data_IF_417616900664
#
_entry.id   IF_417616900664
#
_cell.length_a   1.000
_cell.length_b   1.000
_cell.length_c   1.000
_cell.angle_alpha   90.00
_cell.angle_beta   90.00
_cell.angle_gamma   90.00
#
_symmetry.space_group_name_H-M   'P 1'
#
loop_
_entity.id
_entity.type
_entity.pdbx_description
1 polymer ?
#
# COMPACT_ATOMS: atom_id res chain seq x y z
N UNK A 1 -1.99 38.47 13.53
CA UNK A 1 -1.77 36.98 14.71
C UNK A 1 -2.05 36.28 15.00
N UNK A 2 -3.75 35.62 15.06
CA UNK A 2 -4.75 34.58 15.19
C UNK A 2 -4.79 33.77 14.44
N UNK A 3 -4.66 34.07 12.86
CA UNK A 3 -4.76 32.85 11.69
C UNK A 3 -3.55 32.23 11.58
N UNK A 4 -2.22 32.39 11.64
CA UNK A 4 -0.97 31.81 11.64
C UNK A 4 -0.93 30.50 12.64
N UNK A 5 -1.75 30.95 13.65
CA UNK A 5 -1.95 29.47 14.63
C UNK A 5 -2.80 28.06 13.97
N UNK A 6 -4.06 28.63 13.37
CA UNK A 6 -4.66 28.11 13.01
C UNK A 6 -4.53 27.32 11.83
N UNK A 7 -3.41 27.79 10.50
CA UNK A 7 -3.14 27.35 9.66
C UNK A 7 -1.96 25.81 9.88
N UNK A 8 -1.31 26.98 11.10
CA UNK A 8 -0.05 25.30 11.36
C UNK A 8 -0.69 24.43 11.64
N UNK A 9 -1.45 24.35 12.79
CA UNK A 9 -2.56 23.17 13.24
C UNK A 9 -3.19 22.17 12.10
N UNK A 10 -3.25 22.76 10.67
CA UNK A 10 -4.13 22.13 9.64
C UNK A 10 -2.62 21.03 9.05
N UNK A 11 -1.68 21.34 9.37
CA UNK A 11 -0.58 20.75 8.12
C UNK A 11 -0.25 19.32 8.99
N UNK A 12 -0.41 18.71 10.02
CA UNK A 12 0.00 17.74 10.75
C UNK A 12 -1.11 16.58 10.12
N UNK A 13 -2.14 16.66 9.57
CA UNK A 13 -3.28 15.96 8.68
C UNK A 13 -3.28 15.04 8.08
N UNK A 14 -2.24 15.44 7.19
CA UNK A 14 -1.97 14.75 5.42
C UNK A 14 -0.45 13.68 6.25
N UNK A 15 -0.53 12.44 6.64
CA UNK A 15 0.53 11.76 6.44
C UNK A 15 0.99 10.49 5.17
N UNK A 16 1.02 11.08 4.29
CA UNK A 16 0.78 10.47 3.04
C UNK A 16 2.42 10.28 3.18
N UNK A 17 3.22 8.86 2.56
CA UNK A 17 4.21 8.60 2.34
C UNK A 17 4.51 7.92 0.82
N UNK A 18 5.61 8.53 0.46
CA UNK A 18 5.79 7.97 -0.92
C UNK A 18 7.35 7.24 -0.60
N UNK A 19 7.73 6.28 -1.53
CA UNK A 19 8.58 5.40 -1.84
C UNK A 19 8.99 4.62 -2.91
N UNK A 20 9.92 4.01 -3.21
CA UNK A 20 10.17 3.40 -4.08
C UNK A 20 10.14 2.37 -4.03
N UNK A 21 9.46 0.78 -4.17
CA UNK A 21 9.64 -0.25 -4.41
C UNK A 21 10.14 -1.26 -4.83
N UNK A 22 11.42 -1.78 -4.43
CA UNK A 22 12.50 -2.66 -5.21
C UNK A 22 11.95 -4.31 -4.76
N UNK A 23 12.62 -4.82 -5.85
CA UNK A 23 12.42 -6.67 -6.14
C UNK A 23 12.88 -7.08 -4.80
N UNK A 24 12.41 -8.16 -3.91
CA UNK A 24 13.34 -8.41 -2.69
C UNK A 24 13.02 -7.57 -1.58
N UNK A 25 12.56 -7.04 -1.35
CA UNK A 25 13.03 -5.61 -0.63
C UNK A 25 11.62 -5.13 0.27
N UNK A 26 11.31 -5.89 1.19
CA UNK A 26 9.94 -5.55 2.00
C UNK A 26 9.90 -3.47 2.63
N UNK A 27 9.27 -3.10 2.74
CA UNK A 27 8.82 -1.62 3.53
C UNK A 27 8.10 -1.87 4.46
N UNK A 28 7.80 -1.89 5.28
CA UNK A 28 6.99 -1.61 6.50
C UNK A 28 6.44 -0.08 7.45
N UNK A 29 5.59 0.26 7.57
CA UNK A 29 5.30 1.26 7.85
C UNK A 29 4.53 0.61 9.41
N UNK A 30 4.54 1.38 10.40
CA UNK A 30 3.85 1.21 12.01
C UNK A 30 3.37 2.12 12.68
N UNK A 31 2.61 1.82 13.20
CA UNK A 31 1.49 3.01 14.18
C UNK A 31 0.83 2.62 15.03
N UNK A 32 0.54 2.65 16.50
CA UNK A 32 -0.11 2.34 17.15
C UNK A 32 -1.71 2.89 17.37
N UNK A 33 -2.90 1.35 17.04
CA UNK A 33 -4.15 1.83 16.23
C UNK A 33 -5.18 1.42 18.03
N UNK A 34 -5.96 2.41 18.12
CA UNK A 34 -6.80 1.96 19.34
C UNK A 34 -7.91 0.45 18.53
N UNK A 35 -8.49 -0.15 19.98
CA UNK A 35 -9.50 -0.80 19.66
C UNK A 35 -10.74 -0.60 18.78
N UNK A 36 -11.52 -1.32 18.37
CA UNK A 36 -12.55 -0.92 17.28
C UNK A 36 -12.41 0.77 16.55
N UNK A 37 -11.02 0.93 16.07
CA UNK A 37 -10.61 2.15 15.17
C UNK A 37 -10.92 1.37 13.78
N UNK A 38 -11.36 2.62 12.80
CA UNK A 38 -11.34 1.96 11.37
C UNK A 38 -10.41 2.61 10.62
N UNK A 39 -9.30 1.79 9.77
CA UNK A 39 -7.97 2.21 9.47
C UNK A 39 -8.66 2.34 7.68
N UNK A 40 -8.67 3.24 7.57
CA UNK A 40 -8.45 4.00 5.80
C UNK A 40 -7.29 3.80 5.28
N UNK A 41 -6.92 2.73 4.33
CA UNK A 41 -5.67 2.49 3.44
C UNK A 41 -6.05 3.38 2.13
N UNK A 42 -5.43 4.37 1.31
CA UNK A 42 -5.20 4.45 0.28
C UNK A 42 -3.75 4.83 -0.17
N UNK A 43 -3.55 3.66 -1.63
CA UNK A 43 -2.10 3.61 -2.07
C UNK A 43 -2.52 3.86 -3.32
N UNK A 44 -1.37 4.21 -4.27
CA UNK A 44 -1.60 4.15 -5.63
C UNK A 44 0.09 3.90 -5.98
N UNK A 45 -0.07 2.66 -6.76
CA UNK A 45 1.09 2.42 -7.45
C UNK A 45 1.43 3.47 -8.60
N UNK A 46 2.48 4.64 -8.79
CA UNK A 46 2.80 5.23 -9.70
C UNK A 46 3.70 3.74 -10.04
N UNK A 47 3.65 3.90 -11.79
CA UNK A 47 4.34 3.04 -12.68
C UNK A 47 5.41 3.78 -12.86
N UNK A 48 6.61 2.70 -12.14
CA UNK A 48 7.90 3.14 -13.01
C UNK A 48 7.83 2.71 -14.19
N UNK A 49 7.81 3.30 -15.38
CA UNK A 49 7.83 3.47 -16.65
C UNK A 49 8.29 1.77 -17.27
N UNK A 50 7.30 1.50 -17.44
CA UNK A 50 7.67 0.05 -18.25
C UNK A 50 7.30 1.20 -19.84
N UNK A 51 9.07 1.27 -19.97
CA UNK A 51 9.28 2.14 -20.70
C UNK A 51 8.13 2.00 -22.64
N UNK A 52 7.85 2.65 -22.35
CA UNK A 52 6.43 2.08 -23.78
C UNK A 52 7.17 1.82 -24.89
N UNK A 53 8.29 1.59 -24.89
CA UNK A 53 9.26 1.55 -26.49
C UNK A 53 9.96 0.36 -26.05
N UNK A 54 9.95 -0.84 -24.96
CA UNK A 54 10.70 -1.96 -24.67
C UNK A 54 9.57 -3.11 -25.11
N UNK A 55 9.59 -3.55 -26.73
CA UNK A 55 8.79 -4.55 -27.19
C UNK A 55 9.56 -5.69 -26.69
N UNK A 56 9.44 -5.81 -25.37
CA UNK A 56 10.04 -7.04 -24.50
C UNK A 56 8.75 -8.02 -25.10
N UNK A 57 9.12 -9.57 -25.49
CA UNK A 57 7.69 -10.38 -25.68
C UNK A 57 8.29 -10.82 -24.44
N UNK A 58 7.50 -10.42 -23.22
CA UNK A 58 7.21 -10.68 -21.61
C UNK A 58 6.19 -10.69 -21.86
N UNK A 59 5.79 -12.46 -21.98
CA UNK A 59 3.92 -12.81 -22.08
C UNK A 59 3.32 -11.61 -20.99
N UNK A 60 2.08 -11.42 -21.83
CA UNK A 60 1.03 -10.04 -21.38
C UNK A 60 0.58 -11.12 -19.97
N UNK A 61 1.10 -12.21 -19.45
CA UNK A 61 0.71 -12.55 -18.12
C UNK A 61 1.59 -12.30 -16.97
N UNK A 62 2.81 -11.57 -17.27
CA UNK A 62 3.30 -11.01 -16.14
C UNK A 62 3.47 -10.09 -16.12
N UNK A 63 2.48 -9.13 -15.09
CA UNK A 63 2.75 -7.82 -14.31
C UNK A 63 3.59 -7.85 -12.94
N UNK A 64 4.19 -6.60 -13.24
CA UNK A 64 4.67 -6.17 -11.95
C UNK A 64 3.97 -5.17 -10.96
N UNK A 65 3.85 -5.69 -9.97
CA UNK A 65 2.48 -4.90 -8.95
C UNK A 65 3.03 -5.06 -7.23
N UNK A 66 2.63 -4.59 -6.57
CA UNK A 66 3.14 -4.75 -5.34
C UNK A 66 2.06 -5.59 -4.55
N UNK A 67 2.14 -6.04 -3.40
CA UNK A 67 1.35 -6.58 -2.17
C UNK A 67 1.62 -6.32 -0.87
N UNK A 68 0.51 -5.52 -0.32
CA UNK A 68 0.70 -4.80 0.88
C UNK A 68 -0.23 -5.97 1.81
N UNK A 69 0.66 -5.80 3.01
CA UNK A 69 0.32 -7.14 3.87
C UNK A 69 0.13 -6.07 5.33
N UNK A 70 -0.75 -6.46 5.94
CA UNK A 70 -1.02 -5.64 6.92
C UNK A 70 -1.47 -7.03 8.50
N UNK A 71 -0.15 -6.58 9.07
CA UNK A 71 -0.14 -7.73 10.46
C UNK A 71 -0.48 -6.81 11.70
N UNK A 72 -1.40 -7.32 12.21
CA UNK A 72 -1.86 -7.19 13.71
C UNK A 72 -0.43 -6.83 14.55
N UNK A 73 -1.38 -6.72 15.83
CA UNK A 73 -0.24 -6.50 17.02
C UNK A 73 0.17 -8.03 17.28
N UNK A 74 -0.49 -9.03 17.19
CA UNK A 74 0.09 -10.41 17.17
C UNK A 74 0.81 -11.22 15.74
N UNK A 75 1.30 -10.50 15.72
CA UNK A 75 2.13 -10.56 14.45
C UNK A 75 1.41 -10.99 13.24
N UNK A 76 -0.19 -11.63 13.46
CA UNK A 76 -0.85 -12.67 12.03
C UNK A 76 -1.16 -11.44 10.86
N UNK A 77 -1.27 -11.86 9.85
CA UNK A 77 -1.89 -10.74 8.86
C UNK A 77 -3.30 -11.01 9.06
N UNK A 78 -3.53 -9.64 9.14
CA UNK A 78 -5.10 -8.98 9.01
C UNK A 78 -5.82 -8.71 8.00
N UNK A 79 -4.56 -8.58 6.70
CA UNK A 79 -5.55 -8.39 5.80
C UNK A 79 -4.10 -8.73 4.73
N UNK A 80 -4.82 -8.60 3.52
CA UNK A 80 -3.60 -8.91 2.02
C UNK A 80 -4.57 -7.68 0.78
N UNK A 81 -3.74 -7.38 0.66
CA UNK A 81 -4.36 -6.71 -1.03
C UNK A 81 -2.76 -6.44 -1.77
N UNK A 82 -3.46 -6.68 -2.97
CA UNK A 82 -2.89 -6.87 -4.37
C UNK A 82 -2.77 -5.62 -5.75
N UNK A 83 -2.01 -5.04 -5.82
CA UNK A 83 -2.22 -3.57 -6.62
C UNK A 83 -1.09 -4.43 -7.65
N UNK A 84 -1.74 -4.20 -8.82
CA UNK A 84 -0.96 -4.00 -10.30
C UNK A 84 -0.74 -3.03 -11.28
N UNK A 85 -1.61 -2.04 -11.03
CA UNK A 85 -1.59 -0.49 -11.69
C UNK A 85 -2.54 0.33 -10.82
N UNK A 86 -2.45 1.40 -11.07
CA UNK A 86 -3.41 2.32 -10.83
C UNK A 86 -3.46 2.27 -9.01
N UNK A 87 -4.73 2.91 -8.70
CA UNK A 87 -5.07 3.17 -7.18
C UNK A 87 -5.78 2.31 -6.48
N UNK A 88 -5.85 1.66 -5.97
CA UNK A 88 -6.65 0.95 -4.69
C UNK A 88 -6.71 1.92 -3.44
N UNK A 89 -8.01 1.61 -2.75
CA UNK A 89 -8.76 1.75 -1.48
C UNK A 89 -9.20 0.51 -0.36
N UNK A 90 -8.83 0.53 0.40
CA UNK A 90 -9.14 -0.99 1.56
C UNK A 90 -9.41 -0.13 2.84
N UNK A 91 -10.32 -0.83 3.56
CA UNK A 91 -10.03 -0.38 5.13
C UNK A 91 -10.17 -2.30 5.97
N UNK A 92 -10.18 -2.06 7.19
CA UNK A 92 -10.45 -2.64 8.01
C UNK A 92 -10.62 -2.33 9.69
N UNK A 93 -10.97 -2.83 10.25
CA UNK A 93 -11.58 -2.32 11.66
C UNK A 93 -10.26 -3.30 12.25
N UNK A 94 -9.63 -2.42 13.31
CA UNK A 94 -8.80 -2.97 14.42
C UNK A 94 -9.90 -3.55 15.42
N UNK A 95 -9.43 -4.99 15.94
CA UNK A 95 -10.13 -5.54 16.81
C UNK A 95 -9.30 -5.11 18.48
N UNK A 96 -8.32 -5.32 18.29
CA UNK A 96 -7.18 -5.32 19.18
C UNK A 96 -6.31 -4.04 19.32
N UNK A 97 -6.08 -3.24 20.38
CA UNK A 97 -5.12 -1.97 20.48
C UNK A 97 -3.77 -2.90 20.62
N UNK A 98 -2.81 -1.95 19.67
CA UNK A 98 -1.65 -1.92 19.59
C UNK A 98 -0.75 -1.63 18.25
N UNK A 99 0.22 -2.16 18.13
CA UNK A 99 1.39 -1.72 17.01
C UNK A 99 0.70 -3.04 15.42
N UNK A 100 0.16 -1.76 14.35
CA UNK A 100 -0.05 -2.66 13.41
C UNK A 100 1.21 -2.28 12.37
N UNK A 101 1.38 -2.74 11.03
CA UNK A 101 2.33 -3.06 10.32
C UNK A 101 1.73 -2.96 9.35
N UNK A 102 2.16 -2.10 8.46
CA UNK A 102 1.59 -1.96 6.82
C UNK A 102 2.98 -2.67 6.20
N UNK A 103 3.17 -3.87 5.41
CA UNK A 103 4.25 -4.01 4.78
C UNK A 103 3.72 -3.71 3.13
N UNK A 104 4.96 -3.65 2.45
CA UNK A 104 4.64 -3.18 0.83
C UNK A 104 5.99 -3.96 0.09
N UNK A 105 5.76 -5.32 -0.51
CA UNK A 105 6.65 -5.92 -1.35
C UNK A 105 6.07 -5.98 -2.37
N UNK A 106 7.34 -5.22 -2.95
CA UNK A 106 7.17 -5.95 -4.65
C UNK A 106 6.87 -7.26 -5.29
N UNK A 107 5.94 -7.31 -5.76
CA UNK A 107 5.44 -8.86 -6.45
C UNK A 107 5.03 -8.96 -8.05
N UNK A 108 5.78 -10.17 -8.53
CA UNK A 108 5.52 -10.85 -10.06
C UNK A 108 3.97 -11.56 -9.45
N UNK A 109 2.95 -10.95 -10.22
CA UNK A 109 1.63 -11.35 -10.78
C UNK A 109 1.25 -12.29 -11.94
N UNK A 110 0.79 -13.24 -11.79
CA UNK A 110 0.75 -14.30 -13.02
C UNK A 110 -0.83 -14.03 -12.79
N UNK A 111 -1.14 -13.97 -14.24
CA UNK A 111 -2.89 -14.16 -14.82
C UNK A 111 -2.61 -14.96 -15.88
N UNK A 112 -4.01 -16.24 -15.37
CA UNK A 112 -4.26 -16.67 -16.54
C UNK A 112 -5.30 -16.49 -17.42
N UNK A 113 -4.96 -15.69 -18.42
CA UNK A 113 -6.40 -15.50 -19.00
C UNK A 113 -7.53 -16.95 -19.35
N UNK A 114 -7.93 -16.82 -18.47
CA UNK A 114 -9.12 -18.20 -19.22
C UNK A 114 -9.90 -17.21 -20.20
N UNK A 115 -9.52 -18.15 -21.58
CA UNK A 115 -9.98 -17.63 -22.78
C UNK A 115 -11.50 -18.25 -23.00
N UNK A 116 -12.50 -17.37 -23.26
CA UNK A 116 -13.77 -17.60 -23.00
C UNK A 116 -14.46 -17.44 -24.54
#
# INVERSE_FOLDING_TARGET
MKYLIVIALLINLNQCISFYAKEGVEKCFSDEVPSQTIVVIYHELMSEGVAKNEKRDIPKMIKDGITLNIYGPDGNIVKTAKTIEGKNKMSFTAKTMGRYKFCVIKSKQFWSVNES
#
